data_IF_694812543274
#
_entry.id   IF_694812543274
#
_cell.length_a   1.000
_cell.length_b   1.000
_cell.length_c   1.000
_cell.angle_alpha   90.00
_cell.angle_beta   90.00
_cell.angle_gamma   90.00
#
_symmetry.space_group_name_H-M   'P 1'
#
loop_
_entity.id
_entity.type
_entity.pdbx_description
1 polymer ?
#
# COMPACT_ATOMS: atom_id res chain seq x y z
N UNK A 1 5.67 -2.85 13.99
CA UNK A 1 4.31 -2.85 14.42
C UNK A 1 3.25 -1.91 13.46
N UNK A 2 2.53 -1.71 13.64
CA UNK A 2 1.73 -0.54 14.03
C UNK A 2 1.08 -0.18 15.19
N UNK A 3 1.10 1.47 15.48
CA UNK A 3 0.46 2.03 16.58
C UNK A 3 -0.96 2.18 16.52
N UNK A 4 -1.53 1.56 17.70
CA UNK A 4 -2.68 1.38 17.41
C UNK A 4 -3.35 2.61 17.93
N UNK A 5 -2.66 3.50 18.32
CA UNK A 5 -3.65 4.77 18.34
C UNK A 5 -3.67 5.99 17.08
N UNK A 6 -3.10 5.15 16.23
CA UNK A 6 -3.19 6.06 14.91
C UNK A 6 -4.03 5.25 13.64
N UNK A 7 -4.49 5.73 12.76
CA UNK A 7 -5.23 5.52 11.58
C UNK A 7 -4.68 4.66 10.81
N UNK A 8 -4.99 3.43 10.22
CA UNK A 8 -4.10 2.55 9.04
C UNK A 8 -5.14 2.62 8.29
N UNK A 9 -4.55 3.10 7.03
CA UNK A 9 -5.16 2.70 5.28
C UNK A 9 -4.63 1.63 4.75
N UNK A 10 -5.13 0.45 4.72
CA UNK A 10 -5.11 -0.54 4.04
C UNK A 10 -4.97 -0.20 2.13
N UNK A 11 -4.08 -0.64 1.60
CA UNK A 11 -3.94 -0.01 0.45
C UNK A 11 -3.64 -1.91 -0.75
N UNK A 12 -5.03 -2.54 -1.18
CA UNK A 12 -4.74 -3.29 -1.76
C UNK A 12 -5.35 -3.37 -3.42
N UNK A 13 -3.94 -3.47 -3.87
CA UNK A 13 -3.73 -3.30 -5.83
C UNK A 13 -4.27 -4.66 -6.40
N UNK A 14 -5.06 -5.63 -5.78
CA UNK A 14 -5.63 -6.62 -6.30
C UNK A 14 -4.51 -7.75 -6.11
N UNK A 15 -4.66 -8.91 -6.93
CA UNK A 15 -4.16 -10.27 -6.93
C UNK A 15 -3.59 -10.27 -8.10
N UNK A 16 -4.23 -9.75 -9.58
CA UNK A 16 -3.68 -9.96 -10.81
C UNK A 16 -2.35 -9.03 -11.28
N UNK A 17 -1.72 -9.09 -12.17
CA UNK A 17 -0.37 -8.11 -12.69
C UNK A 17 -1.36 -7.08 -12.93
N UNK A 18 -2.42 -7.08 -13.84
CA UNK A 18 -2.81 -6.05 -14.42
C UNK A 18 -3.11 -4.87 -13.75
N UNK A 19 -4.11 -5.13 -12.18
CA UNK A 19 -4.87 -4.66 -11.38
C UNK A 19 -3.61 -4.01 -10.70
N UNK A 20 -2.67 -4.53 -10.59
CA UNK A 20 -1.09 -4.41 -9.51
C UNK A 20 -0.75 -3.29 -10.23
N UNK A 21 -0.87 -3.31 -11.52
CA UNK A 21 0.21 -2.17 -12.78
C UNK A 21 -0.81 -1.17 -12.53
N UNK A 22 -2.22 -1.04 -13.08
CA UNK A 22 -3.05 -0.10 -13.63
C UNK A 22 -3.61 0.75 -11.91
N UNK A 23 -3.69 -0.03 -11.17
CA UNK A 23 -4.34 0.78 -9.51
C UNK A 23 -3.42 1.09 -8.72
N UNK A 24 -2.01 0.69 -8.28
CA UNK A 24 -1.40 1.02 -7.75
C UNK A 24 -1.13 2.47 -7.75
N UNK A 25 -0.72 2.96 -9.19
CA UNK A 25 -0.30 4.55 -9.46
C UNK A 25 -1.41 5.09 -8.49
N UNK A 26 -2.93 5.22 -8.95
CA UNK A 26 -4.08 5.96 -8.42
C UNK A 26 -4.14 5.80 -6.70
N UNK A 27 -4.04 4.75 -6.31
CA UNK A 27 -3.93 4.84 -4.93
C UNK A 27 -2.85 5.31 -4.52
N UNK A 28 -1.66 5.11 -5.01
CA UNK A 28 -0.42 6.49 -3.97
C UNK A 28 -1.12 7.79 -4.48
N UNK A 29 -1.70 8.69 -5.44
CA UNK A 29 -2.14 9.78 -5.19
C UNK A 29 -3.30 9.83 -3.79
N UNK A 30 -4.09 9.11 -4.14
CA UNK A 30 -5.06 9.22 -2.95
C UNK A 30 -4.33 9.16 -1.35
N UNK A 31 -3.44 8.33 -1.31
CA UNK A 31 -2.39 8.14 -0.15
C UNK A 31 -1.51 9.81 -0.12
N UNK A 32 -1.31 9.99 -0.62
CA UNK A 32 -0.58 11.73 -0.93
C UNK A 32 -1.67 12.50 -0.23
N UNK A 33 -2.60 12.43 -0.72
CA UNK A 33 -3.65 13.68 -0.29
C UNK A 33 -4.19 13.26 1.57
N UNK A 34 -4.06 11.89 1.43
CA UNK A 34 -4.82 11.63 2.84
C UNK A 34 -3.95 11.81 3.62
N UNK A 35 -2.54 11.19 3.94
CA UNK A 35 -1.24 11.84 4.58
C UNK A 35 -1.24 12.74 5.31
N UNK A 36 -1.42 13.76 4.22
CA UNK A 36 -1.53 15.18 4.43
C UNK A 36 -2.41 15.46 5.34
N UNK A 37 -4.07 14.83 4.95
CA UNK A 37 -5.47 15.33 6.16
C UNK A 37 -4.92 14.66 7.60
N UNK A 38 -4.40 13.36 7.76
CA UNK A 38 -4.22 12.92 9.06
C UNK A 38 -2.46 12.23 9.25
N UNK A 39 -2.02 13.73 9.98
CA UNK A 39 -0.82 13.27 10.55
C UNK A 39 -0.64 11.79 11.31
N UNK A 40 0.24 10.92 11.19
CA UNK A 40 0.48 9.70 11.18
C UNK A 40 -0.44 8.74 10.92
N UNK A 41 -1.14 8.95 10.01
CA UNK A 41 -1.49 7.50 9.10
C UNK A 41 -0.36 6.92 8.55
N UNK A 42 -0.95 5.26 9.26
CA UNK A 42 0.17 4.37 8.79
C UNK A 42 -0.29 3.69 7.22
N UNK A 43 0.41 3.93 6.57
CA UNK A 43 -0.24 2.80 5.09
C UNK A 43 0.28 1.38 5.07
N UNK A 44 -0.52 0.06 4.90
CA UNK A 44 -0.30 -1.02 4.71
C UNK A 44 -0.27 -1.65 3.17
N UNK A 45 0.14 -2.47 2.69
CA UNK A 45 0.11 -3.00 1.42
C UNK A 45 0.31 -4.64 1.23
N UNK A 46 -1.10 -5.26 1.22
CA UNK A 46 -0.30 -6.79 1.42
C UNK A 46 -0.80 -7.17 0.11
N UNK A 47 0.51 -8.12 0.06
CA UNK A 47 1.20 -8.69 -1.56
C UNK A 47 1.21 -9.78 -1.62
N UNK A 48 0.03 -10.63 -2.77
CA UNK A 48 -0.36 -12.52 -2.53
C UNK A 48 0.99 -13.08 -2.51
N UNK A 49 1.58 -12.33 -3.67
CA UNK A 49 3.42 -13.47 -3.86
C UNK A 49 4.76 -12.37 -4.34
N UNK A 50 5.92 -12.43 -4.12
CA UNK A 50 7.33 -12.04 -4.25
C UNK A 50 6.40 -11.46 -5.75
N UNK A 51 6.13 -12.18 -6.84
CA UNK A 51 6.40 -11.06 -7.86
C UNK A 51 5.48 -10.08 -8.62
N UNK A 52 4.57 -9.82 -7.10
CA UNK A 52 3.25 -8.84 -7.10
C UNK A 52 4.09 -7.83 -5.83
N UNK A 53 4.99 -8.38 -5.27
CA UNK A 53 5.75 -7.66 -4.51
C UNK A 53 6.75 -6.26 -5.05
N UNK A 54 7.37 -7.00 -6.35
CA UNK A 54 8.93 -6.86 -7.24
C UNK A 54 7.85 -5.14 -7.95
N UNK A 55 6.74 -5.83 -8.57
CA UNK A 55 5.97 -5.00 -9.23
C UNK A 55 5.56 -4.19 -8.47
N UNK A 56 5.13 -4.23 -7.63
CA UNK A 56 4.57 -2.94 -6.68
C UNK A 56 5.91 -2.18 -6.37
N UNK A 57 6.82 -2.58 -5.72
CA UNK A 57 7.98 -1.96 -4.95
C UNK A 57 8.66 -0.87 -6.06
N UNK A 58 8.63 -1.20 -7.35
CA UNK A 58 9.04 -0.46 -8.29
C UNK A 58 8.21 0.28 -9.11
N UNK A 59 6.94 0.30 -8.65
CA UNK A 59 5.65 1.28 -9.17
C UNK A 59 5.98 2.72 -7.83
N UNK A 60 6.05 1.94 -6.30
CA UNK A 60 6.49 3.27 -5.59
C UNK A 60 7.97 3.56 -6.15
N UNK A 61 8.90 2.98 -6.46
CA UNK A 61 10.07 3.85 -6.51
C UNK A 61 9.61 4.88 -7.74
N UNK A 62 8.69 4.66 -8.69
CA UNK A 62 8.20 5.42 -10.10
C UNK A 62 7.42 6.40 -9.42
N UNK A 63 6.64 6.32 -8.42
CA UNK A 63 5.56 7.50 -7.91
C UNK A 63 5.38 7.69 -6.82
N UNK A 64 5.99 7.11 -5.87
CA UNK A 64 5.36 7.49 -4.34
C UNK A 64 6.65 7.09 -3.28
N UNK A 65 8.40 7.27 -3.79
CA UNK A 65 9.26 7.50 -3.25
C UNK A 65 8.75 8.37 -1.57
N UNK A 66 7.71 9.16 -1.41
CA UNK A 66 7.27 9.89 -0.42
C UNK A 66 6.60 9.49 0.56
N UNK A 67 6.06 8.67 0.29
CA UNK A 67 5.12 7.42 0.80
C UNK A 67 6.02 6.30 1.44
N UNK A 68 5.84 6.40 3.01
CA UNK A 68 6.18 5.31 4.33
C UNK A 68 5.13 4.21 3.61
N UNK A 69 5.17 3.12 2.61
CA UNK A 69 4.16 2.04 2.96
C UNK A 69 4.76 0.65 3.27
N UNK A 70 4.15 0.10 4.21
CA UNK A 70 4.85 -0.82 5.01
C UNK A 70 4.13 -2.46 4.08
N UNK A 71 4.87 -2.99 3.40
CA UNK A 71 4.43 -3.96 2.18
C UNK A 71 4.53 -5.21 3.47
N UNK A 72 3.42 -5.72 3.19
CA UNK A 72 3.26 -7.39 4.06
C UNK A 72 3.21 -8.54 3.08
N UNK A 73 4.41 -9.87 3.54
CA UNK A 73 3.78 -10.74 2.57
C UNK A 73 2.71 -11.62 2.33
N UNK A 74 1.85 -11.74 1.74
CA UNK A 74 0.58 -12.75 1.83
C UNK A 74 -0.37 -11.72 3.21
N UNK A 75 -1.86 -12.57 3.80
CA UNK A 75 -2.28 -11.65 4.92
C UNK A 75 -3.11 -10.31 4.27
N UNK A 76 -3.66 -10.86 3.06
CA UNK A 76 -5.02 -9.54 2.90
C UNK A 76 -6.29 -9.95 3.68
N UNK A 77 -6.26 -11.13 4.55
CA UNK A 77 -7.30 -11.09 4.92
C UNK A 77 -7.23 -10.22 6.70
N UNK A 78 -5.87 -10.84 7.02
CA UNK A 78 -5.35 -10.11 8.69
C UNK A 78 -5.39 -8.50 8.27
N UNK A 79 -4.84 -8.00 7.23
CA UNK A 79 -5.25 -6.69 6.97
C UNK A 79 -6.83 -5.86 7.16
N UNK A 80 -7.52 -6.71 6.70
CA UNK A 80 -9.05 -6.56 6.97
C UNK A 80 -9.94 -6.78 7.68
N UNK A 81 -9.07 -7.39 8.54
CA UNK A 81 -10.17 -8.10 10.34
C UNK A 81 -8.89 -7.74 11.05
#
# INVERSE_FOLDING_TARGET
GLNPEHKVLAILPGSRNAEVGLLSPVFFESAKRLVKQFPGLQLVAPLVNQRRREQFEALIEEHALDLDIKIVDGQARTVMT
#
